data_IF_168854122607
#
_entry.id   IF_168854122607
#
_cell.length_a   1.000
_cell.length_b   1.000
_cell.length_c   1.000
_cell.angle_alpha   90.00
_cell.angle_beta   90.00
_cell.angle_gamma   90.00
#
_symmetry.space_group_name_H-M   'P 1'
#
loop_
_entity.id
_entity.type
_entity.pdbx_description
1 polymer ?
#
# COMPACT_ATOMS: atom_id res chain seq x y z
N UNK A 1 13.32 15.65 1.54
CA UNK A 1 12.45 14.62 1.68
C UNK A 1 12.51 13.49 0.63
N UNK A 2 13.17 12.53 0.58
CA UNK A 2 13.13 11.37 -0.14
C UNK A 2 11.65 10.72 0.26
N UNK A 3 9.96 10.47 -0.55
CA UNK A 3 9.27 9.45 -0.76
C UNK A 3 9.70 8.45 -1.04
N UNK A 4 9.18 7.22 -1.20
CA UNK A 4 9.14 5.88 -1.85
C UNK A 4 7.54 5.97 -1.92
N UNK A 5 6.57 5.54 -3.33
CA UNK A 5 5.85 5.47 -3.56
C UNK A 5 5.24 3.61 -4.13
N UNK A 6 4.44 2.52 -3.61
CA UNK A 6 4.39 1.50 -4.27
C UNK A 6 3.33 1.21 -4.59
N UNK A 7 2.99 0.83 -5.93
CA UNK A 7 1.74 0.30 -6.45
C UNK A 7 1.83 -1.28 -6.42
N UNK A 8 0.33 -1.25 -5.74
CA UNK A 8 0.50 -2.78 -4.65
C UNK A 8 -1.50 -3.18 -5.77
N UNK A 9 -1.30 -4.63 -6.15
CA UNK A 9 -2.44 -5.42 -6.71
C UNK A 9 -2.57 -5.87 -5.51
N UNK A 10 -4.50 -5.80 -4.95
CA UNK A 10 -5.21 -6.45 -4.05
C UNK A 10 -5.62 -7.79 -4.82
N UNK A 11 -6.61 -8.47 -3.46
CA UNK A 11 -7.25 -9.77 -4.00
C UNK A 11 -8.24 -8.62 -3.98
N UNK A 12 -9.58 -9.50 -4.83
CA UNK A 12 -10.79 -8.84 -4.89
C UNK A 12 -11.82 -8.97 -3.52
N UNK A 13 -11.23 -9.26 -2.83
CA UNK A 13 -12.14 -9.40 -1.35
C UNK A 13 -12.23 -7.46 -1.05
N UNK A 14 -13.52 -7.47 -0.76
CA UNK A 14 -14.21 -6.09 -0.33
C UNK A 14 -13.36 -5.75 0.70
N UNK A 15 -12.86 -6.34 1.75
CA UNK A 15 -11.99 -5.69 3.16
C UNK A 15 -10.46 -5.53 2.20
N UNK A 16 -9.97 -5.51 1.51
CA UNK A 16 -8.45 -5.73 1.13
C UNK A 16 -8.43 -4.65 1.57
N UNK A 17 -8.48 -3.49 0.57
CA UNK A 17 -8.29 -1.94 1.06
C UNK A 17 -7.82 -2.19 2.62
N UNK A 18 -9.04 -2.22 3.42
CA UNK A 18 -8.82 -2.05 4.78
C UNK A 18 -7.97 -2.44 5.51
N UNK A 19 -7.70 -3.87 5.05
CA UNK A 19 -6.77 -4.66 5.83
C UNK A 19 -5.33 -4.59 5.46
N UNK A 20 -5.26 -4.28 3.95
CA UNK A 20 -3.50 -3.62 3.72
C UNK A 20 -3.39 -1.58 4.71
N UNK A 21 -4.41 -1.27 4.84
CA UNK A 21 -4.35 0.19 5.68
C UNK A 21 -4.13 -0.20 7.41
N UNK A 22 -4.64 -0.83 7.55
CA UNK A 22 -4.65 -1.43 9.11
C UNK A 22 -3.51 -1.88 9.13
N UNK A 23 -2.58 -3.00 8.47
CA UNK A 23 -1.36 -3.69 8.57
C UNK A 23 -0.83 -2.20 8.33
N UNK A 24 -0.20 -1.78 7.29
CA UNK A 24 0.64 -0.92 7.02
C UNK A 24 0.65 0.28 7.90
N UNK A 25 -0.32 0.67 8.71
CA UNK A 25 -0.62 1.62 9.91
C UNK A 25 -0.12 1.16 11.40
N UNK A 26 -0.03 -0.27 11.57
CA UNK A 26 0.50 -1.10 12.19
C UNK A 26 2.21 -0.96 12.25
N UNK A 27 2.79 -1.73 11.00
CA UNK A 27 4.19 -1.46 11.01
C UNK A 27 4.86 -0.43 10.51
N UNK A 28 4.01 0.47 10.37
CA UNK A 28 5.08 1.48 9.83
C UNK A 28 4.78 2.84 10.80
N UNK A 29 3.71 3.15 11.30
CA UNK A 29 3.53 3.72 12.17
C UNK A 29 3.89 5.64 11.38
N UNK A 30 4.38 6.26 11.89
CA UNK A 30 4.51 7.31 11.16
C UNK A 30 5.51 7.59 10.13
N UNK A 31 6.34 6.37 9.75
CA UNK A 31 6.79 6.33 8.22
C UNK A 31 5.31 6.24 6.81
N UNK A 32 4.18 5.43 7.59
CA UNK A 32 3.56 5.78 6.49
C UNK A 32 2.61 7.03 6.41
N UNK A 33 2.60 7.75 5.06
CA UNK A 33 2.10 8.95 4.67
C UNK A 33 0.47 9.13 4.28
N UNK A 34 0.40 8.10 3.03
CA UNK A 34 -1.09 7.59 3.02
C UNK A 34 -1.30 6.33 2.10
N UNK A 35 -2.15 5.75 2.08
CA UNK A 35 -2.90 4.77 1.27
C UNK A 35 -3.84 5.07 0.25
N UNK A 36 -4.00 5.31 -0.45
CA UNK A 36 -4.59 5.62 -1.34
C UNK A 36 -5.25 4.51 -2.33
N UNK A 37 -6.90 4.51 -2.77
CA UNK A 37 -7.44 3.42 -3.82
C UNK A 37 -7.37 4.53 -5.00
N UNK A 38 -7.45 4.43 -6.19
CA UNK A 38 -7.47 4.52 -7.74
C UNK A 38 -8.66 4.99 -7.38
N UNK A 39 -9.68 5.94 -7.86
CA UNK A 39 -10.96 6.55 -7.61
C UNK A 39 -11.64 5.68 -9.12
N UNK A 40 -10.87 5.08 -9.97
CA UNK A 40 -11.05 4.47 -11.08
C UNK A 40 -12.58 3.56 -11.52
N UNK A 41 -13.10 3.24 -9.98
CA UNK A 41 -14.26 2.31 -9.49
C UNK A 41 -13.58 1.29 -8.69
N UNK A 42 -14.75 0.63 -8.41
CA UNK A 42 -14.56 -0.47 -7.15
C UNK A 42 -14.19 -1.59 -8.37
N UNK A 43 -13.81 -1.54 -8.83
CA UNK A 43 -13.23 -2.41 -10.33
C UNK A 43 -11.30 -2.33 -10.37
N UNK A 44 -10.75 -1.66 -9.66
CA UNK A 44 -9.45 -1.26 -9.31
C UNK A 44 -9.11 -1.70 -8.44
N UNK A 45 -8.32 -3.45 -8.37
CA UNK A 45 -7.46 -4.12 -7.07
C UNK A 45 -6.64 -3.34 -7.26
N UNK A 46 -6.23 -2.04 -7.18
CA UNK A 46 -5.03 -1.38 -7.12
C UNK A 46 -4.95 -0.37 -5.80
N UNK A 47 -3.90 -0.10 -5.19
CA UNK A 47 -3.79 0.51 -4.22
C UNK A 47 -2.30 1.42 -4.41
N UNK A 48 -2.39 2.74 -4.17
CA UNK A 48 -0.76 3.53 -4.03
C UNK A 48 -0.85 3.58 -2.93
N UNK A 49 0.88 2.96 -2.07
CA UNK A 49 1.23 3.21 -1.14
C UNK A 49 2.14 4.78 -1.05
N UNK A 50 2.17 5.43 0.25
CA UNK A 50 3.44 6.65 0.01
C UNK A 50 4.09 6.41 1.45
N UNK A 51 5.05 6.36 1.45
CA UNK A 51 5.71 6.15 2.60
C UNK A 51 6.75 7.29 3.12
N UNK A 52 7.40 7.90 3.49
CA UNK A 52 8.78 8.72 3.79
C UNK A 52 9.87 8.02 4.23
N UNK A 53 11.15 8.25 3.53
CA UNK A 53 11.82 7.64 3.51
C UNK A 53 12.44 6.46 2.75
N UNK A 54 13.44 5.95 2.75
CA UNK A 54 13.91 4.44 1.86
C UNK A 54 13.56 3.79 2.45
N UNK A 55 12.96 2.60 2.14
CA UNK A 55 12.85 1.02 3.55
C UNK A 55 11.22 0.54 3.91
N UNK A 56 10.41 1.35 3.15
CA UNK A 56 9.13 1.04 3.03
C UNK A 56 8.46 -0.33 2.40
N UNK A 57 9.30 -0.69 1.45
CA UNK A 57 9.29 -1.78 0.68
C UNK A 57 8.94 -3.38 0.87
N UNK A 58 9.57 -3.40 2.17
CA UNK A 58 9.44 -4.62 3.01
C UNK A 58 8.36 -4.42 3.48
N UNK A 59 7.82 -4.06 4.14
CA UNK A 59 6.64 -3.75 5.00
C UNK A 59 4.98 -3.73 3.99
N UNK A 60 5.56 -2.93 3.30
CA UNK A 60 4.03 -2.88 1.91
C UNK A 60 4.02 -3.97 1.34
N UNK A 61 5.03 -4.92 0.89
CA UNK A 61 4.68 -6.14 0.26
C UNK A 61 4.32 -6.78 1.04
N UNK A 62 4.48 -7.07 1.99
CA UNK A 62 4.27 -8.12 2.91
C UNK A 62 3.07 -8.07 3.50
N UNK A 63 1.79 -7.32 2.84
CA UNK A 63 0.81 -6.64 3.53
C UNK A 63 -0.64 -7.73 3.34
N UNK A 64 -1.38 -8.46 3.99
CA UNK A 64 -2.27 -9.28 3.81
C UNK A 64 -3.13 -8.53 2.48
N UNK A 65 -3.49 -9.94 1.87
CA UNK A 65 -4.49 -9.56 0.39
C UNK A 65 -3.28 -8.73 -0.22
N UNK A 66 -2.34 -8.92 -0.81
CA UNK A 66 -1.50 -8.26 -1.79
C UNK A 66 -0.65 -8.95 -2.72
N UNK A 67 -1.15 -9.31 -3.63
CA UNK A 67 -0.71 -10.52 -4.68
C UNK A 67 0.51 -9.96 -5.50
N UNK A 68 0.89 -8.41 -5.84
CA UNK A 68 2.03 -7.92 -6.07
C UNK A 68 1.96 -6.51 -5.76
N UNK A 69 3.65 -6.24 -5.96
CA UNK A 69 3.82 -4.49 -5.26
C UNK A 69 5.24 -4.33 -6.16
N UNK A 70 5.07 -3.13 -6.66
CA UNK A 70 5.67 -2.60 -7.95
C UNK A 70 6.35 -0.87 -6.99
N UNK A 71 7.35 -0.99 -6.76
CA UNK A 71 8.60 0.25 -6.22
C UNK A 71 8.69 1.22 -6.87
N UNK A 72 8.57 2.74 -6.89
CA UNK A 72 9.21 3.20 -7.76
C UNK A 72 9.65 4.04 -6.38
N UNK A 73 11.19 4.97 -7.16
CA UNK A 73 12.12 6.06 -6.17
C UNK A 73 12.16 6.99 -7.05
#
# INVERSE_FOLDING_TARGET
MAYDYFSMTLGRERTAQKALSDHLRGAMGSELVAVFAPVLGFASNTALVLVKGEGGAGAAGSAPGVLASEHHS
#
